data_IF_364804681058
#
_entry.id   IF_364804681058
#
_cell.length_a   1.000
_cell.length_b   1.000
_cell.length_c   1.000
_cell.angle_alpha   90.00
_cell.angle_beta   90.00
_cell.angle_gamma   90.00
#
_symmetry.space_group_name_H-M   'P 1'
#
loop_
_entity.id
_entity.type
_entity.pdbx_description
1 polymer ?
#
# COMPACT_ATOMS: atom_id res chain seq x y z
N UNK A 1 10.34 25.36 9.83
CA UNK A 1 9.48 25.40 10.02
C UNK A 1 8.18 24.92 10.88
N UNK A 2 7.49 25.64 11.81
CA UNK A 2 6.58 24.74 12.23
C UNK A 2 4.84 24.00 12.09
N UNK A 3 5.37 22.74 12.11
CA UNK A 3 3.76 21.94 11.10
C UNK A 3 3.20 21.28 12.00
N UNK A 4 1.74 20.76 11.93
CA UNK A 4 1.06 19.82 12.28
C UNK A 4 0.86 19.12 11.42
N UNK A 5 0.57 17.57 12.28
CA UNK A 5 -0.02 16.42 11.04
C UNK A 5 -1.06 16.44 12.03
N UNK A 6 -1.99 16.04 11.33
CA UNK A 6 -3.51 15.61 12.31
C UNK A 6 -3.79 13.84 11.31
N UNK A 7 -3.46 13.15 12.62
CA UNK A 7 -3.50 11.76 12.19
C UNK A 7 -2.09 11.02 12.19
N UNK A 8 -1.64 10.61 13.35
CA UNK A 8 -0.87 9.70 13.01
C UNK A 8 -0.73 8.33 12.54
N UNK A 9 -1.24 7.98 11.42
CA UNK A 9 -1.68 6.93 11.03
C UNK A 9 -0.25 6.90 10.12
N UNK A 10 -0.04 5.61 9.33
CA UNK A 10 0.63 5.33 8.37
C UNK A 10 2.00 6.65 7.38
N UNK A 11 0.60 7.33 6.90
CA UNK A 11 1.03 8.72 5.71
C UNK A 11 1.54 9.66 7.03
N UNK A 12 0.84 9.86 7.92
CA UNK A 12 1.33 10.76 8.58
C UNK A 12 2.50 10.79 9.99
N UNK A 13 2.67 9.79 10.32
CA UNK A 13 3.45 9.53 11.27
C UNK A 13 4.99 9.08 10.50
N UNK A 14 4.96 8.84 9.03
CA UNK A 14 5.87 8.46 8.36
C UNK A 14 6.12 10.23 7.76
N UNK A 15 5.57 11.19 7.10
CA UNK A 15 5.25 12.52 6.74
C UNK A 15 5.87 13.24 7.93
N UNK A 16 5.43 13.59 9.41
CA UNK A 16 5.77 14.14 10.74
C UNK A 16 7.32 13.92 10.15
N UNK A 17 7.82 12.30 10.67
CA UNK A 17 8.79 12.29 11.27
C UNK A 17 9.90 12.87 9.63
N UNK A 18 9.64 12.72 8.49
CA UNK A 18 10.94 12.69 7.92
C UNK A 18 10.91 14.18 7.34
N UNK A 19 9.73 15.19 7.66
CA UNK A 19 10.02 16.85 7.86
C UNK A 19 10.51 17.49 8.81
N UNK A 20 10.37 16.55 10.42
CA UNK A 20 11.31 16.20 11.40
C UNK A 20 12.83 16.72 11.27
N UNK A 21 13.14 15.43 10.66
CA UNK A 21 14.60 14.66 9.85
C UNK A 21 15.03 16.02 9.47
N UNK A 22 14.43 16.98 7.78
CA UNK A 22 15.01 17.40 7.73
C UNK A 22 14.97 19.08 7.76
N UNK A 23 14.83 19.37 9.54
CA UNK A 23 14.60 20.08 10.46
C UNK A 23 13.53 21.26 10.60
N UNK A 24 12.29 20.63 9.90
CA UNK A 24 11.16 21.34 10.89
C UNK A 24 10.82 20.57 11.99
N UNK A 25 9.95 21.85 12.76
CA UNK A 25 9.28 21.80 13.91
C UNK A 25 8.05 20.57 13.79
N UNK A 26 8.03 19.63 14.02
CA UNK A 26 6.46 19.00 14.08
C UNK A 26 5.83 18.62 14.85
N UNK A 27 4.80 18.59 15.19
CA UNK A 27 3.59 18.46 16.51
C UNK A 27 2.93 17.20 15.28
N UNK A 28 2.50 15.65 15.42
CA UNK A 28 1.41 14.83 15.33
C UNK A 28 0.42 14.72 16.14
N UNK A 29 -0.86 15.21 15.50
CA UNK A 29 -1.85 14.71 16.66
C UNK A 29 -2.45 13.29 15.83
N UNK A 30 -3.25 12.89 17.14
CA UNK A 30 -3.69 11.57 17.18
C UNK A 30 -5.47 11.71 18.46
N UNK A 31 -6.32 11.18 18.13
CA UNK A 31 -7.51 10.90 18.88
C UNK A 31 -7.16 9.97 19.85
N UNK A 32 -6.73 8.73 19.53
CA UNK A 32 -6.12 7.56 19.82
C UNK A 32 -5.12 8.20 21.11
N UNK A 33 -5.40 8.10 22.11
CA UNK A 33 -4.86 8.44 23.49
C UNK A 33 -3.67 6.86 23.65
N UNK A 34 -4.24 5.98 22.85
CA UNK A 34 -2.91 4.79 23.45
C UNK A 34 -2.03 4.52 22.53
N UNK A 35 -2.52 5.09 21.34
CA UNK A 35 -1.35 5.41 19.89
C UNK A 35 -0.42 6.39 20.11
N UNK A 36 -0.79 7.77 20.98
CA UNK A 36 -0.29 8.53 21.35
C UNK A 36 0.65 8.14 22.67
N UNK A 37 0.63 7.56 23.58
CA UNK A 37 1.37 7.23 24.97
C UNK A 37 2.02 6.10 24.05
N UNK A 38 1.83 5.34 23.45
CA UNK A 38 2.89 4.58 22.58
C UNK A 38 3.94 5.51 22.48
N UNK A 39 3.83 6.04 20.94
CA UNK A 39 4.46 6.64 20.56
C UNK A 39 5.41 7.77 20.79
N UNK A 40 4.54 8.26 22.43
CA UNK A 40 5.46 9.17 23.56
C UNK A 40 6.55 8.11 24.24
N UNK A 41 6.35 7.12 24.68
CA UNK A 41 7.14 6.40 25.05
C UNK A 41 7.87 5.30 24.17
N UNK A 42 8.11 5.67 22.49
CA UNK A 42 8.76 5.10 21.80
C UNK A 42 8.70 4.15 21.12
N UNK A 43 7.73 3.63 20.92
CA UNK A 43 6.56 2.52 20.76
C UNK A 43 6.13 2.93 19.55
N UNK A 44 6.35 2.13 18.00
CA UNK A 44 5.90 2.75 16.98
C UNK A 44 5.26 1.78 16.51
N UNK A 45 3.33 2.31 16.17
CA UNK A 45 2.62 1.10 16.02
C UNK A 45 2.57 0.93 14.46
N UNK A 46 3.43 0.99 13.86
CA UNK A 46 3.88 0.50 12.70
C UNK A 46 4.86 0.23 11.89
N UNK A 47 4.74 -1.00 10.69
CA UNK A 47 6.35 -1.17 10.69
C UNK A 47 7.04 -0.59 9.26
N UNK A 48 7.80 0.01 9.30
CA UNK A 48 8.29 0.55 8.10
C UNK A 48 10.10 0.29 8.18
N UNK A 49 10.38 -0.06 7.35
CA UNK A 49 12.24 -0.06 7.48
C UNK A 49 12.94 1.73 7.81
N UNK A 50 13.54 1.82 8.79
CA UNK A 50 14.25 3.36 9.44
C UNK A 50 13.54 4.02 9.70
N UNK A 51 12.01 3.82 10.14
CA UNK A 51 11.14 4.86 10.48
C UNK A 51 11.55 4.74 12.03
N UNK A 52 11.30 3.92 12.56
CA UNK A 52 11.69 4.12 14.18
C UNK A 52 12.93 4.78 14.75
N UNK A 53 13.88 4.31 13.94
CA UNK A 53 15.54 5.26 14.58
C UNK A 53 15.54 6.92 13.97
N UNK A 54 14.56 7.22 13.08
CA UNK A 54 14.36 9.00 12.45
C UNK A 54 13.46 9.39 14.10
N UNK A 55 12.34 8.80 13.93
CA UNK A 55 11.33 8.85 14.89
C UNK A 55 12.03 9.37 16.35
N UNK A 56 12.81 8.03 16.84
CA UNK A 56 13.61 8.45 18.24
C UNK A 56 14.56 9.81 18.42
N UNK A 57 15.38 9.34 17.28
CA UNK A 57 16.22 10.57 16.88
C UNK A 57 15.61 11.92 17.01
N UNK A 58 14.45 12.24 16.16
CA UNK A 58 14.01 13.38 16.12
C UNK A 58 13.11 13.91 17.31
N UNK A 59 12.82 13.19 18.32
CA UNK A 59 12.23 13.12 19.58
C UNK A 59 13.24 13.64 20.54
N UNK A 60 14.22 12.80 20.29
CA UNK A 60 15.32 13.23 21.16
C UNK A 60 16.14 14.38 20.99
N UNK A 61 15.71 15.37 19.61
CA UNK A 61 16.32 16.51 19.28
C UNK A 61 15.24 17.67 19.20
N UNK A 62 14.06 17.01 19.67
CA UNK A 62 12.77 18.15 19.99
C UNK A 62 12.13 18.43 18.63
N UNK A 63 12.67 18.01 17.75
CA UNK A 63 12.19 18.32 16.51
C UNK A 63 10.95 17.59 16.19
N UNK A 64 9.87 16.22 16.92
CA UNK A 64 8.98 15.96 16.80
C UNK A 64 8.78 15.44 18.07
N UNK A 65 7.04 15.96 18.08
CA UNK A 65 6.38 15.16 18.89
C UNK A 65 4.84 15.10 18.94
N UNK A 66 4.30 14.40 20.12
CA UNK A 66 3.39 13.94 19.82
C UNK A 66 1.92 14.08 21.16
N UNK A 67 0.59 14.31 20.39
CA UNK A 67 0.01 15.01 21.51
C UNK A 67 -1.49 14.81 21.15
N UNK A 68 -2.35 14.37 21.62
CA UNK A 68 -3.98 14.05 21.30
C UNK A 68 -4.55 15.38 21.10
N UNK A 69 -4.17 16.63 21.47
CA UNK A 69 -4.79 17.78 21.22
C UNK A 69 -4.35 18.98 20.05
N UNK A 70 -5.92 18.90 19.43
CA UNK A 70 -5.78 19.83 18.21
C UNK A 70 -5.83 20.99 18.40
N UNK A 71 -6.27 21.67 19.25
CA UNK A 71 -5.35 22.79 19.53
C UNK A 71 -4.15 23.33 20.09
N UNK A 72 -3.30 22.26 20.54
CA UNK A 72 -2.13 21.99 20.72
C UNK A 72 -1.23 22.45 19.34
N UNK A 73 -2.04 21.07 18.30
CA UNK A 73 -1.41 21.42 16.88
C UNK A 73 -1.53 22.38 15.93
N UNK A 74 -2.35 23.14 16.14
CA UNK A 74 -2.92 24.38 15.45
C UNK A 74 -1.96 25.68 16.17
N UNK A 75 -2.31 26.14 16.87
CA UNK A 75 -1.73 27.42 18.08
C UNK A 75 0.13 27.16 17.66
N UNK A 76 0.20 25.77 17.29
CA UNK A 76 1.98 25.67 17.16
C UNK A 76 2.60 25.05 16.05
N UNK A 77 1.74 25.53 14.84
CA UNK A 77 1.98 25.34 13.81
C UNK A 77 1.28 26.71 12.63
N UNK A 78 2.04 26.91 11.98
CA UNK A 78 1.61 27.86 10.45
C UNK A 78 1.25 27.04 9.42
N UNK A 79 1.40 25.70 9.56
CA UNK A 79 0.92 24.67 8.01
C UNK A 79 0.08 23.33 9.03
N UNK A 80 -0.94 23.00 8.56
CA UNK A 80 -1.49 21.92 9.18
C UNK A 80 -1.83 21.03 8.19
N UNK A 81 -1.36 19.51 8.25
CA UNK A 81 -1.49 18.80 7.06
C UNK A 81 -2.67 18.01 7.56
N UNK A 82 -3.56 17.35 7.10
CA UNK A 82 -4.68 16.62 7.68
C UNK A 82 -3.99 15.27 6.59
N UNK A 83 -3.82 14.09 7.57
CA UNK A 83 -3.35 12.69 6.99
C UNK A 83 -4.18 11.70 7.82
N UNK A 84 -5.86 11.95 7.75
CA UNK A 84 -6.66 11.17 8.67
C UNK A 84 -7.23 9.74 7.86
N UNK A 85 -7.59 8.56 8.39
CA UNK A 85 -8.07 7.83 7.26
C UNK A 85 -9.72 7.76 6.19
N UNK A 86 -9.54 7.62 5.02
CA UNK A 86 -10.28 7.72 4.46
C UNK A 86 -10.76 5.83 4.13
N UNK A 87 -11.73 5.43 4.83
CA UNK A 87 -12.29 3.91 4.56
C UNK A 87 -13.16 4.29 3.20
N UNK A 88 -13.12 2.96 2.74
CA UNK A 88 -14.09 2.84 2.13
C UNK A 88 -15.63 2.36 2.69
N UNK A 89 -16.86 3.00 1.71
CA UNK A 89 -17.76 2.90 1.82
C UNK A 89 -18.64 1.40 1.21
N UNK A 90 -19.62 0.74 1.95
CA UNK A 90 -19.98 -0.42 0.46
C UNK A 90 -20.44 -0.40 -0.45
N UNK A 91 -20.73 0.96 -1.18
CA UNK A 91 -20.85 1.66 -2.60
C UNK A 91 -19.94 1.89 -3.51
N UNK A 92 -18.51 1.52 -2.47
CA UNK A 92 -17.00 1.51 -3.22
C UNK A 92 -16.89 3.40 -2.84
N UNK A 93 -17.71 4.24 -2.60
CA UNK A 93 -16.93 5.65 -2.23
C UNK A 93 -16.61 5.76 -0.92
N UNK A 94 -16.16 6.99 -0.64
CA UNK A 94 -14.71 7.31 0.34
C UNK A 94 -15.83 7.81 1.36
N UNK A 95 -15.51 7.20 2.75
CA UNK A 95 -15.51 8.21 3.79
C UNK A 95 -14.72 9.50 4.33
N UNK A 96 -15.76 10.61 4.30
CA UNK A 96 -14.99 11.64 4.46
C UNK A 96 -15.52 12.05 5.80
N UNK A 97 -15.95 11.42 6.88
CA UNK A 97 -16.60 11.52 8.28
C UNK A 97 -15.20 12.16 8.68
N UNK A 98 -13.87 11.71 8.76
CA UNK A 98 -12.89 12.07 9.43
C UNK A 98 -12.16 13.24 9.20
N UNK A 99 -12.43 13.69 8.00
CA UNK A 99 -11.99 15.09 7.16
C UNK A 99 -12.77 16.40 7.89
N UNK A 100 -14.24 16.10 6.93
CA UNK A 100 -14.91 16.94 7.88
C UNK A 100 -14.86 16.86 9.40
N UNK A 101 -15.02 16.63 10.39
CA UNK A 101 -14.87 16.32 11.42
C UNK A 101 -13.32 16.84 12.23
N UNK A 102 -12.22 16.75 11.60
CA UNK A 102 -10.88 17.03 11.60
C UNK A 102 -11.19 18.68 11.02
N UNK A 103 -12.20 19.31 9.77
CA UNK A 103 -11.78 20.55 9.24
C UNK A 103 -12.84 21.14 10.12
N UNK A 104 -13.76 20.79 10.91
CA UNK A 104 -14.77 21.93 11.73
C UNK A 104 -13.73 21.69 13.52
N UNK A 105 -13.16 20.89 13.50
CA UNK A 105 -12.37 21.31 14.93
C UNK A 105 -10.86 22.11 14.74
N UNK A 106 -10.04 22.23 13.81
CA UNK A 106 -9.36 23.26 13.40
C UNK A 106 -10.31 24.76 13.19
N UNK A 107 -11.06 24.63 12.71
CA UNK A 107 -11.84 25.92 12.74
C UNK A 107 -12.43 26.82 13.66
N UNK A 108 -12.63 26.03 14.43
CA UNK A 108 -12.66 25.94 15.87
C UNK A 108 -11.97 26.64 16.84
N UNK A 109 -10.82 26.00 16.95
CA UNK A 109 -9.55 26.73 17.58
C UNK A 109 -8.58 27.59 16.22
N UNK A 110 -8.72 28.02 15.47
CA UNK A 110 -8.29 29.17 14.32
C UNK A 110 -8.15 30.40 15.55
N UNK A 111 -6.88 31.00 15.54
CA UNK A 111 -6.99 32.24 16.16
C UNK A 111 -6.18 33.18 15.04
N UNK A 112 -5.51 32.89 14.06
CA UNK A 112 -4.51 33.47 13.32
C UNK A 112 -4.73 32.85 11.85
N UNK A 113 -3.72 33.32 11.06
CA UNK A 113 -3.84 32.70 9.70
C UNK A 113 -2.91 31.29 9.86
N UNK A 114 -3.78 30.21 9.14
CA UNK A 114 -3.41 28.93 8.88
C UNK A 114 -3.07 28.82 7.09
N UNK A 115 -2.42 27.98 6.66
CA UNK A 115 -2.56 26.80 5.94
C UNK A 115 -2.70 25.41 6.26
N UNK A 116 -4.61 24.87 5.62
CA UNK A 116 -4.51 23.41 5.94
C UNK A 116 -4.50 23.12 4.65
N UNK A 117 -3.66 21.81 4.89
CA UNK A 117 -3.21 20.90 3.83
C UNK A 117 -3.46 19.80 4.05
N UNK A 118 -4.38 19.02 3.18
CA UNK A 118 -5.15 18.08 2.88
C UNK A 118 -4.21 16.80 1.54
N UNK A 119 -3.48 15.78 2.98
CA UNK A 119 -2.62 15.08 1.97
C UNK A 119 -3.53 13.88 2.29
N UNK A 120 -4.26 13.28 2.96
CA UNK A 120 -5.30 12.50 2.70
C UNK A 120 -5.42 11.82 1.01
N UNK A 121 -6.20 10.49 0.86
CA UNK A 121 -5.96 10.51 -0.45
C UNK A 121 -7.80 10.94 -0.46
N UNK A 122 -8.39 11.30 -1.17
CA UNK A 122 -9.81 12.52 -1.03
C UNK A 122 -10.20 11.86 -2.78
N UNK A 123 -11.91 12.21 -3.21
CA UNK A 123 -12.38 12.17 -4.37
C UNK A 123 -11.45 13.89 -4.59
N UNK A 124 -12.23 13.97 -5.68
CA UNK A 124 -11.99 15.36 -6.43
C UNK A 124 -13.28 16.18 -5.86
N UNK A 125 -12.90 17.16 -5.35
CA UNK A 125 -13.38 18.61 -4.92
C UNK A 125 -13.31 18.52 -3.24
N UNK A 126 -13.11 17.58 -3.28
CA UNK A 126 -12.91 17.45 -1.34
C UNK A 126 -11.86 18.98 -0.93
N UNK A 127 -11.17 19.25 -1.54
CA UNK A 127 -10.40 20.34 -0.90
C UNK A 127 -11.80 21.97 -0.82
N UNK A 128 -12.30 21.83 -1.83
CA UNK A 128 -13.42 22.86 -1.71
C UNK A 128 -14.47 22.77 -0.97
N UNK A 129 -14.88 21.43 0.13
CA UNK A 129 -15.47 21.38 0.90
C UNK A 129 -15.08 21.00 2.44
N UNK A 130 -13.82 21.21 2.07
CA UNK A 130 -12.59 21.44 3.64
C UNK A 130 -12.52 23.07 3.94
N UNK A 131 -12.41 23.74 2.83
CA UNK A 131 -12.71 24.90 2.91
C UNK A 131 -14.01 25.59 3.01
N UNK A 132 -15.13 25.28 2.74
CA UNK A 132 -16.36 25.55 3.14
C UNK A 132 -16.87 24.79 5.00
N UNK A 133 -16.75 23.73 4.72
CA UNK A 133 -16.59 23.78 6.11
C UNK A 133 -15.81 24.19 7.29
N UNK A 134 -14.47 24.74 7.15
CA UNK A 134 -13.99 25.82 7.73
C UNK A 134 -14.27 27.51 7.51
N UNK A 135 -14.94 27.92 6.95
CA UNK A 135 -15.46 28.85 7.05
C UNK A 135 -17.09 28.94 7.40
N UNK A 136 -17.84 27.90 7.62
CA UNK A 136 -18.87 27.70 8.18
C UNK A 136 -18.61 27.68 9.56
N UNK A 137 -17.59 26.88 10.10
CA UNK A 137 -17.10 26.88 11.65
C UNK A 137 -16.41 27.96 12.37
N UNK A 138 -15.40 28.78 11.41
CA UNK A 138 -14.27 29.78 12.13
C UNK A 138 -15.34 30.91 12.37
N UNK A 139 -16.01 30.62 13.40
CA UNK A 139 -16.79 31.96 14.29
C UNK A 139 -15.73 33.30 14.37
N UNK A 140 -14.24 33.11 14.48
CA UNK A 140 -13.91 34.45 14.85
C UNK A 140 -13.40 35.43 12.88
N UNK A 141 -13.88 34.67 12.26
CA UNK A 141 -13.20 35.66 10.71
C UNK A 141 -11.99 35.11 10.33
N UNK A 142 -11.37 34.42 10.78
CA UNK A 142 -9.75 34.42 11.04
C UNK A 142 -9.37 33.70 9.33
N UNK A 143 -8.31 34.45 8.50
CA UNK A 143 -8.34 34.38 7.18
C UNK A 143 -7.38 32.45 7.20
N UNK A 144 -7.70 31.95 6.16
CA UNK A 144 -6.99 30.15 5.88
C UNK A 144 -6.89 30.32 4.43
N UNK A 145 -6.14 29.41 4.04
CA UNK A 145 -5.89 28.78 2.41
C UNK A 145 -5.74 27.30 2.44
N UNK A 146 -6.64 26.72 1.88
CA UNK A 146 -6.62 25.25 1.76
C UNK A 146 -5.80 24.78 0.54
N UNK A 147 -4.99 23.86 0.64
CA UNK A 147 -3.89 23.02 -0.36
C UNK A 147 -4.41 21.53 -0.01
N UNK A 148 -4.15 21.22 -1.57
CA UNK A 148 -4.37 19.57 -1.80
C UNK A 148 -2.78 19.40 -2.04
N UNK A 149 -2.43 18.23 -1.55
CA UNK A 149 -0.79 17.80 -1.20
C UNK A 149 -0.76 16.43 -1.31
N UNK A 150 -1.31 15.61 -2.17
CA UNK A 150 -1.71 13.86 -2.10
C UNK A 150 0.03 13.84 -1.76
N UNK A 151 -0.20 12.31 -1.45
CA UNK A 151 1.50 11.62 -1.20
C UNK A 151 1.49 10.88 -2.17
N UNK A 152 2.64 9.94 -2.51
CA UNK A 152 3.20 9.29 -3.53
C UNK A 152 4.04 8.14 -2.71
N UNK A 153 3.14 7.87 -1.30
CA UNK A 153 4.24 7.01 -0.47
C UNK A 153 3.85 5.40 -0.84
N UNK A 154 4.90 4.50 -1.06
CA UNK A 154 4.58 2.70 -0.70
C UNK A 154 4.95 2.46 0.56
N UNK A 155 4.47 1.58 0.85
CA UNK A 155 4.35 0.69 2.68
C UNK A 155 5.89 0.09 2.38
N UNK A 156 6.45 0.01 3.37
CA UNK A 156 8.16 -0.37 3.03
C UNK A 156 9.21 0.34 2.22
N UNK A 157 9.14 1.47 1.83
CA UNK A 157 9.72 2.50 1.31
C UNK A 157 9.46 3.92 1.60
N UNK A 158 8.47 3.62 2.15
CA UNK A 158 8.17 5.28 2.46
C UNK A 158 8.67 6.36 2.92
N UNK A 159 9.56 6.15 3.91
CA UNK A 159 10.88 7.04 4.33
C UNK A 159 11.53 7.39 3.02
N UNK A 160 12.14 6.64 2.36
CA UNK A 160 12.86 6.59 0.48
C UNK A 160 12.10 7.59 0.25
N UNK A 161 10.57 6.95 -0.32
CA UNK A 161 10.12 7.95 -1.21
C UNK A 161 9.71 9.03 -0.79
N UNK A 162 9.57 9.72 0.29
CA UNK A 162 9.49 11.29 0.94
C UNK A 162 10.68 11.89 1.13
N UNK A 163 12.23 11.50 1.21
CA UNK A 163 13.08 11.88 1.30
C UNK A 163 13.72 11.96 0.18
N UNK A 164 13.56 11.36 -0.84
CA UNK A 164 13.91 11.24 -2.32
C UNK A 164 12.62 11.32 -2.96
N UNK A 165 11.74 12.15 -3.21
CA UNK A 165 10.33 11.93 -4.01
C UNK A 165 10.77 12.11 -5.88
N UNK A 166 10.25 11.48 -6.73
CA UNK A 166 10.36 11.77 -7.57
C UNK A 166 9.23 13.54 -8.43
N UNK A 167 8.54 13.32 -7.56
CA UNK A 167 7.93 14.92 -7.60
C UNK A 167 6.98 15.17 -6.40
N UNK A 168 6.69 16.60 -6.61
CA UNK A 168 5.46 16.77 -5.19
C UNK A 168 4.55 17.55 -5.87
N UNK A 169 3.42 17.44 -6.05
CA UNK A 169 2.14 17.74 -6.16
C UNK A 169 1.72 18.98 -5.13
N UNK A 170 1.81 20.10 -5.44
CA UNK A 170 0.81 21.23 -4.76
C UNK A 170 -0.41 21.73 -5.63
N UNK A 171 -1.63 21.68 -4.99
CA UNK A 171 -2.79 22.33 -5.72
C UNK A 171 -3.43 23.34 -4.74
N UNK A 172 -2.94 24.64 -5.48
CA UNK A 172 -3.06 25.58 -4.84
C UNK A 172 -3.85 26.91 -5.79
N UNK A 173 -4.23 27.66 -5.17
CA UNK A 173 -4.55 29.08 -5.71
C UNK A 173 -4.58 30.11 -5.12
N UNK A 174 -3.53 30.23 -3.90
CA UNK A 174 -2.86 31.26 -3.25
C UNK A 174 -1.47 30.70 -2.99
N UNK A 175 -0.85 32.10 -3.95
CA UNK A 175 0.81 32.66 -3.95
C UNK A 175 1.41 32.57 -2.04
N UNK A 176 1.09 32.92 -1.10
CA UNK A 176 0.69 33.23 0.25
C UNK A 176 1.18 31.70 0.73
N UNK A 177 0.44 30.41 0.61
CA UNK A 177 0.11 29.49 0.50
C UNK A 177 1.17 28.48 0.05
N UNK A 178 1.19 28.50 -1.43
CA UNK A 178 2.21 27.97 -2.37
C UNK A 178 3.62 28.31 -1.89
N UNK A 179 4.33 29.89 -1.54
CA UNK A 179 5.62 30.38 -0.60
C UNK A 179 5.42 29.44 0.36
N UNK A 180 4.57 29.01 1.35
CA UNK A 180 4.73 27.99 2.51
C UNK A 180 5.48 27.13 2.54
N UNK A 181 4.27 26.46 1.39
CA UNK A 181 5.13 24.91 1.01
C UNK A 181 6.12 24.52 0.30
N UNK A 182 6.11 25.82 -0.95
CA UNK A 182 7.97 25.45 -1.33
C UNK A 182 8.65 25.23 0.11
N UNK A 183 8.43 26.47 0.52
CA UNK A 183 9.49 26.39 2.02
C UNK A 183 9.75 24.59 2.80
N UNK A 184 8.34 24.42 2.78
CA UNK A 184 8.38 22.55 3.67
C UNK A 184 9.17 22.01 2.85
N UNK A 185 9.12 22.06 1.45
CA UNK A 185 10.00 21.02 0.34
C UNK A 185 11.30 21.46 -0.38
N UNK A 186 11.39 22.22 0.07
CA UNK A 186 12.58 22.93 -0.43
C UNK A 186 14.16 21.65 0.40
N UNK A 187 13.98 21.72 1.36
CA UNK A 187 15.15 20.31 1.76
C UNK A 187 14.87 19.41 0.97
N UNK A 188 14.10 18.59 0.11
CA UNK A 188 13.90 17.08 -0.66
C UNK A 188 14.48 17.47 -2.05
N UNK A 189 14.91 18.85 -2.43
CA UNK A 189 15.41 18.87 -3.73
C UNK A 189 14.72 18.27 -5.09
N UNK A 190 12.99 18.08 -4.82
CA UNK A 190 12.45 17.81 -5.99
C UNK A 190 11.48 18.31 -6.69
N UNK A 191 11.65 18.02 -7.84
CA UNK A 191 10.73 18.92 -8.85
C UNK A 191 9.22 19.15 -8.32
N UNK A 192 8.85 20.76 -8.10
CA UNK A 192 7.57 20.62 -7.64
C UNK A 192 6.75 21.05 -8.60
N UNK A 193 5.32 20.46 -8.75
CA UNK A 193 4.32 20.50 -9.51
C UNK A 193 3.08 21.08 -9.01
N UNK A 194 2.65 22.65 -9.12
CA UNK A 194 1.92 23.52 -8.61
C UNK A 194 0.73 23.60 -9.95
N UNK A 195 -0.70 23.17 -9.42
CA UNK A 195 -1.83 22.94 -10.09
C UNK A 195 -2.62 23.85 -9.69
N UNK A 196 -4.11 23.40 -9.54
CA UNK A 196 -4.96 23.84 -8.74
C UNK A 196 -5.65 22.47 -7.94
N UNK A 197 -5.88 22.73 -6.91
CA UNK A 197 -7.04 21.90 -6.10
C UNK A 197 -7.47 20.51 -6.28
N UNK A 198 -8.44 21.15 -7.02
CA UNK A 198 -9.16 19.79 -8.47
C UNK A 198 -8.54 18.78 -9.02
N UNK A 199 -7.42 19.56 -9.49
CA UNK A 199 -6.02 18.79 -10.35
C UNK A 199 -5.18 17.94 -9.23
N UNK A 200 -4.84 18.44 -8.46
CA UNK A 200 -3.93 17.55 -7.57
C UNK A 200 -4.17 16.58 -6.75
N UNK A 201 -5.64 16.68 -6.36
CA UNK A 201 -6.47 15.04 -6.04
C UNK A 201 -6.62 13.93 -7.13
N UNK A 202 -7.27 14.80 -8.40
CA UNK A 202 -7.40 13.87 -9.40
C UNK A 202 -5.92 13.10 -10.34
N UNK A 203 -4.64 14.12 -9.73
CA UNK A 203 -3.14 13.20 -10.05
C UNK A 203 -3.26 12.00 -9.18
N UNK A 204 -3.55 12.26 -7.70
CA UNK A 204 -3.17 10.65 -7.12
C UNK A 204 -4.40 9.42 -7.89
N UNK A 205 -5.60 10.07 -7.99
CA UNK A 205 -6.40 8.95 -8.33
C UNK A 205 -5.92 8.38 -9.76
N UNK A 206 -5.75 9.09 -10.96
CA UNK A 206 -4.97 9.07 -11.58
C UNK A 206 -3.93 8.11 -11.66
N UNK A 207 -2.63 8.69 -10.72
CA UNK A 207 -1.76 7.42 -10.89
C UNK A 207 -1.81 6.46 -10.22
N UNK A 208 -2.74 6.07 -9.23
CA UNK A 208 -2.69 4.96 -8.94
C UNK A 208 -3.66 4.00 -9.90
N UNK A 209 -4.76 4.58 -10.31
CA UNK A 209 -5.71 3.89 -11.46
C UNK A 209 -4.65 3.07 -12.73
N UNK A 210 -3.96 3.90 -13.02
CA UNK A 210 -2.60 3.21 -14.22
C UNK A 210 -1.38 2.58 -13.57
N UNK A 211 -0.89 2.72 -12.78
CA UNK A 211 -0.21 1.91 -11.80
C UNK A 211 -1.33 -0.07 -11.31
N UNK A 212 -2.18 0.48 -11.33
CA UNK A 212 -3.02 -0.68 -11.10
C UNK A 212 -3.27 -1.31 -12.78
N UNK A 213 -3.24 -0.47 -13.78
CA UNK A 213 -3.83 -0.98 -15.01
C UNK A 213 -2.44 -1.96 -15.55
N UNK A 214 -1.42 -1.17 -15.04
CA UNK A 214 -0.41 -2.18 -15.91
C UNK A 214 0.02 -3.25 -14.69
N UNK A 215 0.00 -3.70 -14.06
CA UNK A 215 -0.14 -4.93 -13.41
C UNK A 215 -1.37 -5.81 -13.91
N UNK A 216 -2.12 -5.11 -13.88
CA UNK A 216 -3.69 -6.13 -14.28
C UNK A 216 -2.98 -6.31 -15.96
N UNK A 217 -2.38 -5.28 -16.90
CA UNK A 217 -2.36 -5.61 -18.48
C UNK A 217 -1.35 -7.08 -18.03
N UNK A 218 -0.32 -6.55 -17.40
CA UNK A 218 1.02 -7.84 -17.60
C UNK A 218 0.24 -9.07 -17.02
N UNK A 219 -0.81 -8.90 -16.56
CA UNK A 219 -1.20 -10.48 -15.79
C UNK A 219 -2.18 -10.74 -16.85
N UNK A 220 -2.98 -9.88 -17.78
CA UNK A 220 -3.75 -10.46 -18.71
C UNK A 220 -3.01 -11.04 -19.80
N UNK A 221 -1.56 -10.43 -19.93
CA UNK A 221 -0.55 -11.05 -21.33
C UNK A 221 -0.17 -12.39 -20.45
N UNK A 222 -0.07 -12.44 -19.33
CA UNK A 222 0.84 -13.55 -18.40
C UNK A 222 -0.44 -14.65 -19.04
N UNK A 223 -1.81 -14.74 -19.26
CA UNK A 223 -2.76 -15.96 -19.66
C UNK A 223 -2.27 -15.87 -21.15
N UNK A 224 -1.99 -15.38 -22.00
CA UNK A 224 -1.08 -15.13 -23.50
C UNK A 224 -0.40 -16.00 -23.35
N UNK A 225 0.86 -15.80 -22.64
CA UNK A 225 1.85 -16.41 -22.26
C UNK A 225 1.90 -17.76 -22.29
N UNK A 226 1.39 -18.25 -21.32
CA UNK A 226 0.71 -19.53 -21.13
C UNK A 226 0.20 -20.75 -21.96
N UNK A 227 -0.79 -19.89 -22.97
CA UNK A 227 -1.43 -20.69 -23.90
C UNK A 227 -0.42 -21.03 -25.14
N UNK A 228 0.58 -20.26 -25.38
CA UNK A 228 1.18 -19.29 -26.80
C UNK A 228 2.13 -20.22 -25.91
N UNK A 229 3.34 -21.02 -25.31
CA UNK A 229 4.94 -21.41 -24.99
C UNK A 229 5.39 -20.42 -24.46
N UNK A 230 4.92 -18.62 -24.60
CA UNK A 230 5.88 -17.68 -24.39
C UNK A 230 6.11 -17.58 -22.79
N UNK A 231 7.06 -16.75 -22.47
CA UNK A 231 7.33 -15.98 -21.46
C UNK A 231 7.17 -14.65 -20.56
N UNK A 232 6.51 -14.82 -19.82
CA UNK A 232 5.93 -13.45 -19.14
C UNK A 232 7.06 -11.95 -19.08
N UNK A 233 8.31 -12.86 -18.24
CA UNK A 233 9.31 -11.96 -17.94
C UNK A 233 9.67 -11.31 -19.57
N UNK A 234 9.95 -12.17 -20.30
CA UNK A 234 10.76 -11.87 -21.28
C UNK A 234 9.91 -10.62 -22.18
N UNK A 235 8.60 -10.73 -22.32
CA UNK A 235 7.66 -9.86 -22.93
C UNK A 235 7.85 -8.73 -22.01
N UNK A 236 7.41 -8.75 -20.82
CA UNK A 236 7.79 -7.49 -19.40
C UNK A 236 8.76 -6.76 -19.88
N UNK A 237 10.28 -7.52 -19.94
CA UNK A 237 11.59 -6.79 -20.19
C UNK A 237 11.17 -5.98 -21.71
N UNK A 238 10.70 -6.33 -22.78
CA UNK A 238 10.78 -6.60 -24.21
C UNK A 238 9.83 -5.17 -24.18
N UNK A 239 8.81 -4.71 -23.93
CA UNK A 239 7.89 -3.93 -23.55
C UNK A 239 8.08 -2.57 -22.86
N UNK A 240 8.89 -2.96 -21.80
CA UNK A 240 9.19 -2.26 -20.70
C UNK A 240 10.58 -1.37 -20.85
N UNK A 241 11.73 -2.00 -22.09
CA UNK A 241 12.33 -1.40 -22.72
C UNK A 241 12.25 -0.04 -23.20
N UNK A 242 10.80 -0.17 -23.98
CA UNK A 242 10.62 1.38 -24.54
C UNK A 242 10.24 2.31 -22.86
N UNK A 243 11.10 3.30 -23.52
CA UNK A 243 11.04 4.73 -22.74
C UNK A 243 9.29 5.21 -22.09
N UNK A 244 8.76 4.83 -23.40
CA UNK A 244 7.25 5.14 -23.13
C UNK A 244 6.27 4.92 -21.99
N UNK A 245 6.89 3.24 -22.09
CA UNK A 245 6.20 2.14 -21.06
C UNK A 245 7.01 2.09 -19.64
N UNK A 246 8.06 1.85 -19.67
CA UNK A 246 9.02 1.64 -18.99
C UNK A 246 8.88 0.54 -17.95
N UNK A 247 9.82 -0.19 -17.37
CA UNK A 247 9.51 -1.83 -17.16
C UNK A 247 8.81 -1.66 -15.33
N UNK A 248 8.74 -1.23 -14.56
CA UNK A 248 8.16 -1.01 -13.63
C UNK A 248 6.56 -1.19 -13.64
N UNK A 249 6.40 -1.79 -12.91
CA UNK A 249 4.77 -2.95 -12.28
C UNK A 249 4.31 -3.00 -13.31
N UNK A 250 5.39 -4.28 -14.13
CA UNK A 250 5.22 -5.02 -15.09
C UNK A 250 5.22 -6.48 -14.88
N UNK A 251 5.69 -6.79 -13.53
CA UNK A 251 5.55 -8.26 -13.03
C UNK A 251 4.52 -8.94 -12.76
N UNK A 252 4.49 -9.79 -13.51
CA UNK A 252 2.91 -10.55 -13.49
C UNK A 252 3.16 -12.05 -12.06
N UNK A 253 2.14 -11.51 -11.62
CA UNK A 253 1.50 -12.11 -10.02
C UNK A 253 0.55 -12.78 -9.73
N UNK A 254 0.13 -12.95 -8.46
CA UNK A 254 -1.47 -13.32 -8.28
C UNK A 254 -2.28 -12.48 -8.35
N UNK A 255 -1.83 -11.04 -8.30
CA UNK A 255 -2.69 -9.58 -8.71
C UNK A 255 -2.00 -8.62 -7.35
N UNK A 256 -2.62 -7.42 -7.68
CA UNK A 256 -2.10 -6.30 -6.44
C UNK A 256 -3.48 -6.50 -5.07
N UNK A 257 -2.78 -5.85 -3.79
CA UNK A 257 -3.79 -6.08 -2.86
C UNK A 257 -3.59 -4.74 -2.34
N UNK A 258 -3.38 -5.00 -0.51
CA UNK A 258 -2.73 -3.43 0.16
C UNK A 258 -4.07 -2.62 0.65
N UNK A 259 -3.75 -1.89 1.26
CA UNK A 259 -4.74 -0.97 1.53
C UNK A 259 -4.90 0.71 0.82
N UNK A 260 -3.95 0.90 -0.45
CA UNK A 260 -3.90 1.24 -1.22
C UNK A 260 -5.20 1.57 -2.85
N UNK A 261 -4.74 0.60 -3.78
CA UNK A 261 -5.55 0.06 -4.81
C UNK A 261 -6.41 -0.20 -4.57
N UNK A 262 -6.98 -1.36 -4.11
CA UNK A 262 -7.89 -2.15 -3.83
C UNK A 262 -9.27 -0.48 -3.70
N UNK A 263 -8.95 0.26 -2.51
CA UNK A 263 -9.62 1.36 -2.22
C UNK A 263 -9.59 2.47 -3.36
N UNK A 264 -8.70 2.97 -3.76
CA UNK A 264 -8.05 3.86 -4.46
C UNK A 264 -9.13 3.65 -6.11
N UNK A 265 -9.20 2.49 -6.56
CA UNK A 265 -9.51 1.97 -7.71
C UNK A 265 -11.24 1.86 -7.17
N UNK A 266 -11.27 1.11 -6.37
CA UNK A 266 -13.28 1.59 -5.57
C UNK A 266 -13.34 3.20 -6.50
N UNK A 267 -12.63 3.39 -5.27
CA UNK A 267 -13.12 5.26 -5.25
C UNK A 267 -13.59 5.81 -6.53
N UNK A 268 -11.90 5.69 -7.73
CA UNK A 268 -12.01 6.42 -8.72
C UNK A 268 -13.57 6.09 -9.57
N UNK A 269 -13.71 4.81 -9.60
CA UNK A 269 -14.77 4.11 -10.32
C UNK A 269 -16.25 5.03 -9.88
N UNK A 270 -15.85 5.02 -8.14
CA UNK A 270 -17.13 5.58 -7.75
C UNK A 270 -17.10 7.08 -8.09
N UNK A 271 -16.38 7.98 -8.34
CA UNK A 271 -16.10 9.17 -8.60
C UNK A 271 -16.71 9.16 -9.61
N UNK A 272 -16.08 8.78 -10.70
CA UNK A 272 -16.03 8.79 -11.96
C UNK A 272 -17.67 8.40 -12.74
N UNK A 273 -18.84 7.59 -11.74
CA UNK A 273 -20.19 7.38 -12.23
C UNK A 273 -20.61 8.49 -11.59
N UNK A 274 -20.48 9.25 -10.29
CA UNK A 274 -21.10 10.15 -9.82
C UNK A 274 -21.04 11.61 -10.64
N UNK A 275 -19.65 11.67 -11.00
CA UNK A 275 -19.42 12.70 -12.48
C UNK A 275 -20.01 12.05 -13.97
N UNK A 276 -21.09 11.46 -14.07
CA UNK A 276 -21.96 11.00 -15.04
C UNK A 276 -20.52 10.36 -16.14
N UNK A 277 -19.71 10.10 -16.12
CA UNK A 277 -18.45 10.06 -16.96
C UNK A 277 -17.95 8.41 -16.98
N UNK A 278 -18.69 7.19 -16.71
CA UNK A 278 -18.31 6.00 -16.31
C UNK A 278 -17.08 5.43 -16.58
N UNK A 279 -15.89 4.87 -15.69
CA UNK A 279 -14.65 4.58 -16.28
C UNK A 279 -14.80 3.04 -16.25
N UNK A 280 -15.13 2.77 -17.86
CA UNK A 280 -14.88 1.07 -17.45
C UNK A 280 -14.08 0.55 -18.07
N UNK A 281 -12.56 1.22 -18.74
CA UNK A 281 -11.30 0.42 -18.33
C UNK A 281 -11.17 0.40 -16.98
N UNK A 282 -11.27 1.22 -15.94
CA UNK A 282 -10.69 0.46 -14.47
C UNK A 282 -11.92 -0.17 -14.18
N UNK A 283 -12.94 -0.31 -14.20
CA UNK A 283 -13.94 -1.97 -13.45
C UNK A 283 -13.63 -3.39 -14.93
N UNK A 284 -12.70 -3.07 -15.63
CA UNK A 284 -12.39 -3.98 -16.02
C UNK A 284 -10.79 -4.55 -15.38
N UNK A 285 -9.76 -3.24 -15.12
CA UNK A 285 -8.52 -3.44 -14.10
C UNK A 285 -9.06 -4.22 -12.86
N UNK A 286 -10.05 -4.18 -12.44
CA UNK A 286 -10.72 -4.50 -11.15
C UNK A 286 -11.11 -6.06 -11.55
N UNK A 287 -11.83 -5.74 -12.65
CA UNK A 287 -12.08 -7.85 -13.03
C UNK A 287 -10.56 -8.67 -13.33
N UNK A 288 -9.73 -7.74 -14.17
CA UNK A 288 -9.13 -8.77 -14.51
C UNK A 288 -8.03 -8.95 -13.13
N UNK A 289 -7.88 -8.25 -12.17
CA UNK A 289 -6.95 -8.12 -10.56
C UNK A 289 -8.04 -9.74 -10.10
N UNK A 290 -9.53 -9.72 -10.22
CA UNK A 290 -9.93 -10.62 -9.25
C UNK A 290 -9.81 -12.19 -10.28
N UNK A 291 -9.75 -11.97 -11.38
CA UNK A 291 -9.99 -13.06 -12.31
C UNK A 291 -8.66 -14.12 -11.76
N UNK A 292 -7.18 -12.83 -11.95
CA UNK A 292 -6.27 -13.58 -11.63
C UNK A 292 -5.57 -14.71 -10.39
N UNK A 293 -6.46 -14.34 -9.28
CA UNK A 293 -6.77 -15.37 -8.49
C UNK A 293 -7.20 -16.95 -8.35
N UNK A 294 -8.50 -16.55 -9.08
CA UNK A 294 -9.35 -17.67 -9.49
C UNK A 294 -8.54 -18.36 -10.84
N UNK A 295 -7.43 -17.76 -11.50
CA UNK A 295 -6.42 -18.77 -12.61
C UNK A 295 -5.55 -19.51 -11.66
N UNK A 296 -5.14 -18.80 -11.03
CA UNK A 296 -4.19 -19.41 -9.67
C UNK A 296 -4.56 -20.51 -9.35
N UNK A 297 -5.63 -20.88 -8.71
CA UNK A 297 -6.39 -21.48 -7.89
C UNK A 297 -6.79 -22.73 -8.92
N UNK A 298 -7.25 -22.41 -10.10
CA UNK A 298 -7.32 -23.36 -10.86
C UNK A 298 -6.45 -24.10 -11.14
N UNK A 299 -5.06 -23.74 -11.81
CA UNK A 299 -4.32 -24.21 -11.95
C UNK A 299 -3.47 -25.32 -10.92
N UNK A 300 -3.84 -25.22 -9.79
CA UNK A 300 -3.21 -25.80 -8.38
C UNK A 300 -4.45 -27.26 -8.73
N UNK A 301 -5.82 -26.72 -8.88
CA UNK A 301 -6.89 -27.94 -8.89
C UNK A 301 -6.55 -28.87 -10.40
N UNK A 302 -5.95 -28.22 -11.55
CA UNK A 302 -5.31 -29.28 -12.48
C UNK A 302 -4.25 -29.92 -12.34
N UNK A 303 -3.19 -29.40 -11.17
CA UNK A 303 -2.00 -30.13 -11.05
C UNK A 303 -2.33 -30.88 -9.88
N UNK A 304 -2.87 -30.82 -8.90
CA UNK A 304 -2.99 -31.56 -7.91
C UNK A 304 -4.58 -32.26 -7.48
N UNK A 305 -5.32 -32.36 -8.92
CA UNK A 305 -6.41 -32.86 -9.28
C UNK A 305 -7.37 -32.79 -8.17
N UNK A 306 -7.46 -33.07 -6.76
CA UNK A 306 -8.01 -32.81 -5.68
C UNK A 306 -7.20 -31.91 -4.71
N UNK A 307 -8.00 -30.97 -3.98
CA UNK A 307 -7.46 -30.25 -3.13
C UNK A 307 -7.41 -30.45 -1.47
N UNK A 308 -8.89 -31.27 -1.32
CA UNK A 308 -9.29 -31.86 -0.11
C UNK A 308 -8.22 -32.98 0.54
N UNK A 309 -8.23 -32.57 1.83
CA UNK A 309 -7.07 -33.50 2.52
C UNK A 309 -5.65 -33.29 2.28
N UNK A 310 -5.51 -32.49 1.22
CA UNK A 310 -4.05 -32.38 1.08
C UNK A 310 -2.95 -31.33 1.94
N UNK A 311 -1.85 -31.54 2.18
CA UNK A 311 -1.21 -30.73 3.03
C UNK A 311 -0.29 -29.09 1.79
N UNK A 312 -0.88 -28.58 2.45
CA UNK A 312 -0.10 -27.38 1.31
C UNK A 312 0.60 -26.55 1.65
N UNK A 313 1.86 -26.03 1.29
CA UNK A 313 2.30 -25.08 2.61
C UNK A 313 2.40 -23.41 1.96
N UNK A 314 2.11 -22.54 2.02
CA UNK A 314 1.95 -20.84 1.83
C UNK A 314 3.35 -20.13 2.67
N UNK A 315 4.28 -19.68 1.69
CA UNK A 315 5.29 -18.65 2.25
C UNK A 315 4.40 -17.14 1.53
N UNK A 316 4.20 -16.39 2.65
CA UNK A 316 3.82 -15.00 2.28
C UNK A 316 2.55 -14.42 2.57
N UNK A 317 1.78 -13.75 3.54
CA UNK A 317 0.32 -13.37 4.03
C UNK A 317 0.49 -12.04 4.02
N UNK A 318 1.53 -11.12 3.64
CA UNK A 318 1.56 -9.95 3.37
C UNK A 318 0.89 -8.92 2.61
N UNK A 319 0.36 -8.43 1.36
CA UNK A 319 -0.12 -7.98 0.48
C UNK A 319 1.58 -7.81 -0.51
N UNK A 320 2.76 -7.65 -0.30
CA UNK A 320 3.87 -7.50 -0.61
C UNK A 320 4.85 -7.39 0.47
N UNK A 321 6.17 -7.98 -0.04
CA UNK A 321 7.33 -7.51 1.19
C UNK A 321 7.52 -6.49 1.81
N UNK A 322 8.35 -6.33 2.50
CA UNK A 322 9.22 -5.32 3.44
C UNK A 322 7.77 -4.28 4.42
N UNK A 323 6.48 -4.94 4.79
CA UNK A 323 5.29 -4.54 5.10
C UNK A 323 4.89 -5.51 5.82
N UNK A 324 4.33 -5.18 6.99
CA UNK A 324 3.30 -5.91 7.77
C UNK A 324 2.31 -6.26 7.53
N UNK A 325 1.58 -5.51 6.63
CA UNK A 325 0.05 -4.92 6.38
C UNK A 325 -0.20 -6.31 5.78
N UNK A 326 -1.30 -7.02 6.00
CA UNK A 326 -2.05 -7.72 5.51
C UNK A 326 -3.68 -7.58 4.78
N UNK A 327 -4.08 -6.53 4.89
CA UNK A 327 -5.14 -5.71 4.42
C UNK A 327 -5.51 -6.35 3.17
N UNK A 328 -6.71 -6.88 2.48
CA UNK A 328 -6.41 -6.73 0.91
C UNK A 328 -5.96 -7.81 0.55
N UNK A 329 -5.33 -8.59 1.43
CA UNK A 329 -4.07 -9.09 1.12
C UNK A 329 -4.47 -10.75 0.14
N UNK A 330 -3.91 -10.57 -1.04
CA UNK A 330 -4.20 -11.73 -1.93
C UNK A 330 -3.89 -13.02 -1.53
N UNK A 331 -2.42 -12.97 -0.66
CA UNK A 331 -1.96 -14.23 0.15
C UNK A 331 -2.83 -14.74 1.03
N UNK A 332 -3.73 -13.85 1.86
CA UNK A 332 -4.45 -14.45 2.85
C UNK A 332 -5.80 -14.93 1.79
N UNK A 333 -6.42 -14.33 1.04
CA UNK A 333 -7.53 -14.85 0.32
C UNK A 333 -7.14 -16.04 -0.29
N UNK A 334 -6.22 -16.30 -1.20
CA UNK A 334 -5.82 -17.51 -1.49
C UNK A 334 -5.58 -18.69 -0.55
N UNK A 335 -4.92 -18.15 0.63
CA UNK A 335 -5.08 -19.03 2.06
C UNK A 335 -6.69 -19.51 2.19
N UNK A 336 -7.42 -18.76 2.69
CA UNK A 336 -8.91 -18.82 2.49
C UNK A 336 -9.37 -20.01 1.84
N UNK A 337 -9.62 -19.67 0.59
CA UNK A 337 -9.57 -20.54 -0.59
C UNK A 337 -9.43 -21.73 -0.67
N UNK A 338 -8.11 -22.07 -0.24
CA UNK A 338 -7.73 -23.37 -0.18
C UNK A 338 -8.03 -24.35 0.80
N UNK A 339 -8.00 -23.70 2.14
CA UNK A 339 -8.85 -24.55 3.33
C UNK A 339 -10.03 -24.65 3.04
N UNK A 340 -10.89 -23.57 2.16
CA UNK A 340 -12.34 -23.53 2.23
C UNK A 340 -12.59 -25.02 0.86
N UNK A 341 -11.48 -25.35 0.46
CA UNK A 341 -11.67 -26.50 -0.34
C UNK A 341 -11.09 -27.69 0.11
N UNK A 342 -10.78 -27.76 2.11
CA UNK A 342 -10.34 -28.92 2.49
C UNK A 342 -9.38 -29.06 2.65
N UNK A 343 -8.39 -28.21 2.19
CA UNK A 343 -6.83 -28.44 1.85
C UNK A 343 -6.14 -28.00 3.97
N UNK A 344 -5.39 -28.70 4.43
CA UNK A 344 -4.73 -28.63 5.45
C UNK A 344 -3.63 -27.29 4.80
N UNK A 345 -3.87 -26.17 5.69
CA UNK A 345 -2.57 -25.12 5.36
C UNK A 345 -1.91 -24.79 5.98
N UNK A 346 -0.30 -24.89 5.98
CA UNK A 346 0.59 -24.41 6.76
C UNK A 346 0.91 -22.65 5.99
N UNK A 347 1.32 -21.98 6.99
CA UNK A 347 1.12 -20.76 6.12
C UNK A 347 2.51 -19.86 7.11
N UNK A 348 3.07 -19.06 6.38
CA UNK A 348 4.07 -18.35 7.16
C UNK A 348 4.53 -16.87 6.67
N UNK A 349 4.92 -16.23 7.00
CA UNK A 349 5.36 -14.90 6.95
C UNK A 349 6.21 -13.88 7.55
N UNK A 350 7.07 -13.46 6.92
CA UNK A 350 8.55 -12.96 8.14
C UNK A 350 7.73 -11.74 9.23
N UNK A 351 6.54 -11.23 8.92
CA UNK A 351 6.93 -9.95 9.69
C UNK A 351 4.97 -9.79 9.47
N UNK A 352 3.96 -10.52 8.96
CA UNK A 352 2.32 -10.46 9.16
C UNK A 352 1.95 -11.60 10.04
N UNK A 353 2.66 -12.08 10.42
CA UNK A 353 2.11 -13.44 11.72
C UNK A 353 1.32 -13.00 12.62
N UNK A 354 1.16 -11.72 13.35
CA UNK A 354 0.89 -11.27 14.62
C UNK A 354 -0.51 -10.33 14.45
N UNK A 355 -0.63 -9.57 12.81
CA UNK A 355 -1.34 -9.19 12.79
C UNK A 355 -2.43 -10.00 11.82
N UNK A 356 -2.05 -11.15 11.48
CA UNK A 356 -2.82 -12.14 10.65
C UNK A 356 -3.63 -12.78 12.05
N UNK A 357 -3.17 -13.56 13.03
CA UNK A 357 -3.61 -13.52 14.41
C UNK A 357 -4.39 -12.98 15.21
N UNK A 358 -4.03 -11.52 14.91
CA UNK A 358 -5.47 -10.18 15.79
C UNK A 358 -6.35 -10.40 15.22
N UNK A 359 -6.06 -10.15 13.80
CA UNK A 359 -7.29 -9.99 12.74
C UNK A 359 -7.98 -11.36 12.06
N UNK A 360 -8.07 -12.24 12.74
CA UNK A 360 -8.16 -14.20 12.66
C UNK A 360 -8.71 -14.08 11.13
N UNK A 361 -7.49 -13.42 10.51
CA UNK A 361 -8.03 -13.61 8.66
C UNK A 361 -7.77 -14.71 8.10
N UNK A 362 -6.96 -16.07 8.63
CA UNK A 362 -6.53 -17.52 8.15
C UNK A 362 -7.17 -18.16 9.55
N UNK A 363 -8.50 -18.47 9.83
CA UNK A 363 -8.73 -19.01 10.61
C UNK A 363 -8.78 -20.12 10.85
N UNK A 364 -8.50 -21.03 10.10
CA UNK A 364 -8.62 -22.32 9.32
C UNK A 364 -7.23 -22.91 9.25
N UNK A 365 -6.31 -21.69 9.37
CA UNK A 365 -4.71 -22.21 8.67
C UNK A 365 -3.70 -22.57 9.87
N UNK A 366 -2.87 -23.41 9.62
CA UNK A 366 -1.63 -23.69 10.83
C UNK A 366 -0.93 -22.46 10.45
N UNK A 367 -0.40 -21.41 11.54
CA UNK A 367 0.50 -20.71 10.93
C UNK A 367 1.99 -20.93 12.09
N UNK A 368 2.74 -21.32 11.38
CA UNK A 368 4.05 -21.86 11.38
C UNK A 368 4.76 -20.72 11.47
N UNK A 369 5.75 -21.04 12.73
CA UNK A 369 6.81 -20.06 12.83
C UNK A 369 7.89 -20.66 11.95
N UNK A 370 8.27 -21.02 11.20
CA UNK A 370 9.41 -20.74 10.12
C UNK A 370 8.45 -21.53 8.72
N UNK A 371 9.74 -20.94 7.88
CA UNK A 371 9.15 -21.37 6.58
C UNK A 371 9.45 -22.81 6.27
N UNK A 372 10.95 -23.13 6.92
CA UNK A 372 10.61 -25.25 6.61
C UNK A 372 9.60 -25.36 7.42
N UNK A 373 9.21 -25.08 8.48
CA UNK A 373 8.14 -25.66 9.43
C UNK A 373 6.91 -25.93 8.61
N UNK A 374 6.62 -24.47 7.77
CA UNK A 374 5.40 -24.51 7.02
C UNK A 374 5.48 -25.84 5.96
N UNK A 375 6.69 -26.31 5.56
CA UNK A 375 6.97 -27.02 4.29
C UNK A 375 6.85 -28.53 4.61
N UNK A 376 7.28 -28.65 5.88
CA UNK A 376 7.10 -30.36 6.58
C UNK A 376 6.18 -31.24 5.92
N UNK A 377 6.38 -32.26 5.61
CA UNK A 377 5.21 -32.98 4.90
C UNK A 377 4.13 -32.22 4.18
N UNK A 378 4.18 -31.26 3.45
CA UNK A 378 3.59 -30.38 2.54
C UNK A 378 3.88 -31.29 0.75
N UNK A 379 2.45 -31.69 0.49
CA UNK A 379 2.66 -31.97 -0.96
C UNK A 379 2.74 -30.80 -1.80
N UNK A 380 2.66 -29.23 -1.36
CA UNK A 380 2.93 -28.27 -2.54
C UNK A 380 3.52 -27.07 -1.89
N UNK A 381 4.71 -26.32 -2.02
CA UNK A 381 4.39 -25.02 -2.15
C UNK A 381 3.80 -24.06 -2.74
N UNK A 382 3.25 -23.33 -2.05
CA UNK A 382 2.58 -21.66 -2.47
C UNK A 382 3.60 -21.01 -2.40
N UNK A 383 4.43 -20.24 -3.52
CA UNK A 383 4.63 -18.52 -2.39
C UNK A 383 3.80 -17.72 -3.02
N UNK A 384 3.44 -16.63 -1.67
CA UNK A 384 2.05 -15.67 -2.12
C UNK A 384 2.55 -14.34 -1.88
N UNK A 385 3.77 -13.99 -1.43
CA UNK A 385 4.42 -12.94 -1.48
C UNK A 385 6.09 -12.79 -1.89
N UNK A 386 6.16 -12.18 -2.40
CA UNK A 386 8.13 -11.74 -2.86
C UNK A 386 8.83 -11.92 -1.80
N UNK A 387 9.32 -12.11 -0.78
CA UNK A 387 9.93 -11.94 0.06
C UNK A 387 11.45 -12.47 0.01
N UNK A 388 12.32 -11.38 0.55
CA UNK A 388 13.75 -12.04 0.02
C UNK A 388 14.42 -13.42 0.61
N UNK A 389 13.62 -13.14 1.83
CA UNK A 389 13.74 -14.10 3.30
C UNK A 389 13.77 -15.52 1.96
N UNK A 390 12.49 -15.90 1.38
CA UNK A 390 12.08 -17.00 0.38
C UNK A 390 13.52 -17.44 -0.33
N UNK A 391 14.10 -16.70 -1.08
CA UNK A 391 15.08 -16.64 -2.04
C UNK A 391 15.72 -17.57 -1.50
N UNK A 392 16.58 -17.20 -0.26
CA UNK A 392 17.64 -17.26 0.75
C UNK A 392 17.61 -18.90 1.34
N UNK A 393 16.55 -19.73 1.27
CA UNK A 393 15.95 -20.49 1.80
C UNK A 393 17.05 -21.91 1.47
N UNK A 394 17.43 -23.07 2.26
CA UNK A 394 18.21 -23.81 1.44
C UNK A 394 16.88 -24.89 1.09
N UNK A 395 16.95 -25.34 -0.60
CA UNK A 395 15.81 -25.36 -1.25
C UNK A 395 16.33 -27.31 -0.77
N UNK A 396 17.44 -27.49 -1.12
CA UNK A 396 17.82 -28.81 -0.72
C UNK A 396 17.31 -29.36 0.53
N UNK A 397 16.62 -28.70 1.55
CA UNK A 397 16.35 -29.14 2.80
C UNK A 397 14.76 -28.94 2.87
N UNK A 398 14.51 -27.78 2.05
CA UNK A 398 13.14 -27.36 1.70
C UNK A 398 12.09 -29.30 1.13
N UNK A 399 13.09 -29.50 0.11
CA UNK A 399 12.92 -30.78 -0.80
C UNK A 399 12.64 -32.35 0.15
N UNK A 400 14.03 -32.20 1.11
CA UNK A 400 13.82 -33.44 2.12
C UNK A 400 12.52 -32.90 3.47
N UNK A 401 12.16 -32.08 3.31
CA UNK A 401 11.51 -32.19 4.04
C UNK A 401 9.70 -32.02 3.46
N UNK A 402 9.42 -31.94 2.20
CA UNK A 402 8.31 -32.12 1.46
C UNK A 402 7.93 -33.62 0.88
N UNK A 403 6.50 -33.81 1.21
CA UNK A 403 6.60 -35.33 0.78
C UNK A 403 6.32 -35.46 -1.03
N UNK A 404 5.97 -34.16 -1.69
CA UNK A 404 5.98 -33.95 -2.83
C UNK A 404 7.08 -32.73 -3.26
N UNK A 405 8.05 -32.91 -4.25
CA UNK A 405 8.78 -31.38 -4.34
C UNK A 405 8.20 -30.49 -5.54
N UNK A 406 6.90 -29.74 -5.56
CA UNK A 406 5.94 -29.31 -6.14
C UNK A 406 5.67 -27.64 -5.67
N UNK A 407 6.76 -26.99 -6.73
CA UNK A 407 6.13 -25.71 -5.96
C UNK A 407 5.18 -24.42 -6.98
N UNK A 408 4.24 -23.81 -6.69
CA UNK A 408 3.41 -22.74 -7.33
C UNK A 408 3.83 -21.39 -6.62
N UNK A 409 4.74 -20.73 -7.82
CA UNK A 409 5.17 -19.12 -7.27
C UNK A 409 4.14 -18.41 -8.04
N UNK A 410 3.47 -18.25 -7.00
CA UNK A 410 2.41 -17.32 -7.49
C UNK A 410 3.09 -14.82 -7.65
N UNK A 411 4.12 -15.40 -7.44
CA UNK A 411 5.10 -14.15 -7.84
C UNK A 411 6.35 -14.07 -8.84
N UNK A 412 6.68 -15.54 -9.20
CA UNK A 412 7.55 -15.42 -10.11
C UNK A 412 8.77 -14.76 -9.24
N UNK A 413 9.39 -15.14 -7.95
CA UNK A 413 10.13 -14.63 -7.21
C UNK A 413 11.64 -15.66 -7.90
N UNK A 414 11.23 -17.31 -8.00
CA UNK A 414 12.11 -18.14 -8.07
C UNK A 414 12.77 -18.41 -9.82
N UNK A 415 13.97 -18.37 -9.48
CA UNK A 415 14.37 -18.87 -11.12
C UNK A 415 13.93 -20.67 -11.45
N UNK A 416 13.11 -20.98 -12.34
CA UNK A 416 12.70 -22.16 -12.80
C UNK A 416 13.70 -22.77 -13.13
N UNK A 417 14.98 -22.59 -13.79
CA UNK A 417 15.71 -23.65 -14.23
C UNK A 417 16.42 -23.99 -12.61
N UNK A 418 16.86 -22.94 -12.16
CA UNK A 418 17.18 -23.51 -10.00
C UNK A 418 16.21 -24.08 -10.00
N UNK A 419 15.27 -23.76 -9.59
CA UNK A 419 14.25 -24.86 -8.90
C UNK A 419 14.16 -26.23 -9.54
N UNK A 420 14.34 -26.33 -11.25
CA UNK A 420 14.32 -27.82 -11.63
C UNK A 420 16.24 -28.36 -11.26
N UNK A 421 16.64 -27.58 -11.61
CA UNK A 421 18.21 -28.54 -10.75
C UNK A 421 18.28 -28.74 -9.59
N UNK A 422 17.14 -28.39 -8.18
CA UNK A 422 17.22 -29.26 -6.95
C UNK A 422 15.92 -30.01 -7.70
N UNK A 423 15.16 -30.57 -8.52
CA UNK A 423 14.44 -31.01 -8.85
C UNK A 423 13.01 -31.17 -8.44
N UNK A 424 12.44 -30.01 -8.33
CA UNK A 424 11.27 -29.33 -8.24
C UNK A 424 10.63 -29.83 -9.35
N UNK A 425 9.39 -29.79 -9.61
CA UNK A 425 8.53 -29.10 -10.53
C UNK A 425 7.62 -27.90 -10.48
N UNK A 426 7.94 -26.76 -11.32
CA UNK A 426 7.59 -26.14 -11.08
C UNK A 426 6.80 -24.85 -11.73
N UNK A 427 6.04 -24.40 -11.48
CA UNK A 427 4.79 -23.85 -11.72
C UNK A 427 4.97 -22.30 -11.38
N UNK A 428 4.78 -21.25 -12.88
CA UNK A 428 5.27 -19.82 -12.37
C UNK A 428 3.87 -19.24 -13.15
N UNK A 429 4.20 -17.89 -12.95
CA UNK A 429 2.52 -17.08 -13.70
C UNK A 429 3.00 -16.75 -14.98
N UNK A 430 2.37 -17.04 -16.17
CA UNK A 430 2.95 -16.77 -17.75
C UNK A 430 4.21 -17.04 -17.66
N UNK A 431 4.41 -18.00 -17.21
CA UNK A 431 5.80 -18.74 -17.63
C UNK A 431 5.64 -19.76 -18.27
N UNK A 432 5.77 -20.16 -19.63
CA UNK A 432 4.91 -21.37 -20.18
C UNK A 432 5.67 -22.97 -20.27
N UNK A 433 5.19 -23.86 -20.17
CA UNK A 433 6.10 -24.73 -19.70
C UNK A 433 6.44 -25.05 -20.52
N UNK A 434 7.90 -25.70 -20.96
CA UNK A 434 8.65 -26.30 -22.47
C UNK A 434 8.05 -27.22 -22.92
N UNK A 435 7.60 -26.90 -23.97
CA UNK A 435 7.37 -28.21 -24.78
C UNK A 435 8.18 -29.41 -24.39
N UNK A 436 7.80 -30.53 -23.64
CA UNK A 436 8.83 -31.50 -24.11
C UNK A 436 8.78 -32.13 -25.15
N UNK A 437 9.62 -31.86 -26.03
CA UNK A 437 9.71 -32.65 -27.60
C UNK A 437 10.69 -33.55 -27.40
#
# INVERSE_FOLDING_TARGET
MEIAIIGSGYVGLVTGTCFAEVGHSVVCVDNDDRKVKSLQSGIIPIYEPGLEDLVHRNVAARRLRFTNSIEDGVDNSQVIFIAVPTPPQSDGSVDLTYIERVAREIASVLKDYRVIVDKSTVPVKTGEKVADTIRRYNKVGVEFDVVSNPEFLREGCAVDDLMHPDRIVIGTNSDRALALMRNIYEPFMAPVMVTDINSAELIKHAANSFLALKISYINAISAICEASGADVDKVADGIGADKRIGRSFLNAGLGYGGSCFPKDIAAFIAISDQLGTPFNLLKEVQRINQNQRDRFIKKLRETLWVLKEKKLAVWGLTFKPDTDDVRSSVAVEVVNDLCREGATVAAYDPKGMSKVRELKLCPDAILASSPLEAVRDAEALIIATEWSEFENVDFSEVKRLMQTPLIFDGRNLLDPKTMRDFGFQYHGIGRGTPSVS
#
